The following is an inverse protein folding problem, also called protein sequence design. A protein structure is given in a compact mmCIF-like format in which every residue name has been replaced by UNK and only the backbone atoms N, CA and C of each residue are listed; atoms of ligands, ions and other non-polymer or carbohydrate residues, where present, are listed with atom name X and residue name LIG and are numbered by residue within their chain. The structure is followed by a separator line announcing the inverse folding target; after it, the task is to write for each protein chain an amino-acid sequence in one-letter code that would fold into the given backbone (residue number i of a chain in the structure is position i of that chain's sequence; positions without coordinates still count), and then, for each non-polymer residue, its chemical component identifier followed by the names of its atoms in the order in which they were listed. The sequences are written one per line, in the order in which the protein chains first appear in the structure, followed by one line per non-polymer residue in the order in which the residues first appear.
data_IF_319496076298
#
_entry.id   IF_319496076298
#
_cell.length_a   1.000
_cell.length_b   1.000
_cell.length_c   1.000
_cell.angle_alpha   90.00
_cell.angle_beta   90.00
_cell.angle_gamma   90.00
#
_symmetry.space_group_name_H-M   'P 1'
#
loop_
_entity.id
_entity.type
_entity.pdbx_description
1 polymer ?
#
# COMPACT_ATOMS: atom_id res chain seq x y z
N UNK A 1 6.70 15.78 26.63
CA UNK A 1 7.80 16.87 25.95
C UNK A 1 8.35 18.14 26.30
N UNK A 2 7.77 18.46 27.27
CA UNK A 2 8.16 19.56 28.19
C UNK A 2 9.78 19.62 28.59
N UNK A 3 9.99 18.02 28.79
CA UNK A 3 11.55 17.58 29.86
C UNK A 3 12.64 17.62 28.15
N UNK A 4 12.38 18.01 27.17
CA UNK A 4 13.29 18.46 25.96
C UNK A 4 13.62 19.86 25.74
N UNK A 5 12.84 20.98 26.26
CA UNK A 5 12.89 21.99 25.70
C UNK A 5 12.17 22.83 24.38
N UNK A 6 11.46 21.54 23.71
CA UNK A 6 10.81 21.75 22.27
C UNK A 6 9.56 22.36 22.76
N UNK A 7 9.21 23.66 21.97
CA UNK A 7 8.01 24.11 22.09
C UNK A 7 6.88 23.50 21.28
N UNK A 8 6.02 22.99 21.46
CA UNK A 8 5.28 22.02 20.67
C UNK A 8 4.37 23.37 20.08
N UNK A 9 3.80 23.39 18.76
CA UNK A 9 3.11 23.78 18.45
C UNK A 9 2.14 22.65 17.35
N UNK A 10 0.88 22.97 18.24
CA UNK A 10 0.01 21.94 17.58
C UNK A 10 -0.55 21.81 16.04
N UNK A 11 -0.54 23.16 15.76
CA UNK A 11 -0.98 23.42 13.93
C UNK A 11 0.26 22.66 13.31
N UNK A 12 1.45 22.35 13.65
CA UNK A 12 2.47 22.10 12.44
C UNK A 12 2.70 20.25 13.01
N UNK A 13 2.14 20.16 14.47
CA UNK A 13 2.50 18.67 14.54
C UNK A 13 1.32 17.86 14.49
N UNK A 14 0.39 17.90 13.24
CA UNK A 14 -0.88 17.47 13.12
C UNK A 14 -0.11 16.28 11.70
N UNK A 15 0.13 15.48 12.38
CA UNK A 15 0.27 13.87 11.52
C UNK A 15 -0.49 13.37 11.61
N UNK A 16 -1.39 13.70 10.04
CA UNK A 16 -2.84 12.18 10.21
C UNK A 16 -2.07 11.19 9.92
N UNK A 17 -2.40 10.03 10.00
CA UNK A 17 -2.22 8.79 9.24
C UNK A 17 -2.45 8.71 7.90
N UNK A 18 -1.47 8.42 7.16
CA UNK A 18 -1.44 8.58 5.98
C UNK A 18 -2.59 7.19 5.17
N UNK A 19 -2.61 6.25 5.85
CA UNK A 19 -3.47 5.05 5.52
C UNK A 19 -4.94 5.16 5.63
N UNK A 20 -5.20 5.94 6.92
CA UNK A 20 -6.55 6.73 6.94
C UNK A 20 -7.07 7.27 6.51
N UNK A 21 -5.70 8.77 5.71
CA UNK A 21 -6.67 9.62 4.72
C UNK A 21 -6.74 8.45 3.47
N UNK A 22 -6.08 7.83 3.02
CA UNK A 22 -6.47 6.76 1.93
C UNK A 22 -8.02 6.09 2.05
N UNK A 23 -7.90 5.49 3.13
CA UNK A 23 -9.15 5.40 3.43
C UNK A 23 -10.66 6.15 2.99
N UNK A 24 -10.39 7.40 3.18
CA UNK A 24 -11.40 8.64 3.23
C UNK A 24 -11.74 8.73 2.18
N UNK A 25 -10.14 8.88 1.16
CA UNK A 25 -10.11 9.04 0.13
C UNK A 25 -10.99 7.98 -1.01
N UNK A 26 -10.64 6.76 -0.74
CA UNK A 26 -11.41 5.45 -1.45
C UNK A 26 -12.30 5.71 -1.08
N UNK A 27 -13.27 5.81 0.13
CA UNK A 27 -14.53 5.74 0.54
C UNK A 27 -15.55 6.52 0.06
N UNK A 28 -14.94 7.86 -0.39
CA UNK A 28 -15.50 9.04 -1.22
C UNK A 28 -15.92 9.07 -2.56
N UNK A 29 -14.25 8.07 -3.05
CA UNK A 29 -14.89 7.68 -4.61
C UNK A 29 -15.82 6.23 -4.43
N UNK A 30 -15.78 5.57 -3.79
CA UNK A 30 -17.06 4.70 -3.48
C UNK A 30 -18.34 5.03 -3.43
N UNK A 31 -18.14 5.97 -2.36
CA UNK A 31 -19.69 6.64 -2.37
C UNK A 31 -20.45 7.80 -3.35
N UNK A 32 -19.62 7.27 -4.44
CA UNK A 32 -19.90 8.44 -5.66
C UNK A 32 -20.63 7.77 -6.76
N UNK A 33 -20.27 6.29 -6.55
CA UNK A 33 -20.55 5.22 -7.63
C UNK A 33 -21.70 4.47 -6.58
N UNK A 34 -22.23 5.25 -5.22
CA UNK A 34 -23.21 4.69 -4.68
C UNK A 34 -22.82 2.79 -3.59
N UNK A 35 -21.76 2.45 -3.84
CA UNK A 35 -21.52 1.84 -3.37
C UNK A 35 -21.28 1.46 -1.47
N UNK A 36 -21.09 2.47 -1.21
CA UNK A 36 -21.58 3.15 0.44
C UNK A 36 -22.22 3.97 0.59
N UNK A 37 -23.09 3.39 2.02
CA UNK A 37 -24.35 4.06 2.25
C UNK A 37 -24.25 5.24 2.71
N UNK A 38 -22.83 6.14 3.03
CA UNK A 38 -22.83 7.09 3.72
C UNK A 38 -21.63 7.66 3.25
N UNK A 39 -21.87 9.00 3.05
CA UNK A 39 -20.35 10.11 2.67
C UNK A 39 -19.34 9.88 4.12
N UNK A 40 -18.38 9.61 3.73
CA UNK A 40 -17.17 9.69 4.83
C UNK A 40 -17.15 10.92 5.60
N UNK A 41 -17.97 11.79 5.25
CA UNK A 41 -17.54 13.41 5.98
C UNK A 41 -18.92 13.07 7.16
N UNK A 42 -19.69 12.16 6.66
CA UNK A 42 -20.79 12.26 7.52
C UNK A 42 -20.84 11.18 8.59
N UNK A 43 -20.29 9.73 7.92
CA UNK A 43 -20.03 8.66 8.52
C UNK A 43 -18.28 7.94 8.26
N UNK A 44 -17.59 8.12 9.20
CA UNK A 44 -15.90 7.43 8.88
C UNK A 44 -16.38 5.91 9.63
N UNK A 45 -16.28 5.45 8.09
CA UNK A 45 -16.43 3.31 7.95
C UNK A 45 -15.26 3.03 8.75
N UNK A 46 -14.02 3.81 8.97
CA UNK A 46 -12.91 3.32 9.70
C UNK A 46 -13.34 3.65 11.41
N UNK A 47 -13.58 4.91 11.61
CA UNK A 47 -14.21 5.19 12.79
C UNK A 47 -15.58 3.63 13.79
N UNK A 48 -16.53 3.68 12.81
CA UNK A 48 -17.69 3.01 12.66
C UNK A 48 -17.05 1.34 12.83
N UNK A 49 -16.51 0.85 12.50
CA UNK A 49 -16.04 -0.33 12.34
C UNK A 49 -15.10 -0.78 12.10
N UNK A 50 -14.09 -0.46 11.67
CA UNK A 50 -12.20 -1.21 11.05
C UNK A 50 -11.37 -0.54 12.45
N UNK A 51 -11.80 0.49 12.91
CA UNK A 51 -10.73 0.67 14.46
C UNK A 51 -10.39 -0.57 15.46
N UNK A 52 -11.24 -0.95 15.54
CA UNK A 52 -11.28 -2.30 16.90
C UNK A 52 -11.06 -3.31 15.77
N UNK A 53 -10.48 -3.43 14.90
CA UNK A 53 -9.95 -4.94 14.09
C UNK A 53 -7.94 -4.75 14.06
N UNK A 54 -7.53 -5.65 13.70
CA UNK A 54 -5.96 -5.87 14.27
C UNK A 54 -5.38 -4.78 12.81
N UNK A 55 -4.86 -4.05 13.20
CA UNK A 55 -3.86 -2.83 12.07
C UNK A 55 -2.79 -3.75 11.06
N UNK A 56 -2.69 -5.25 11.89
CA UNK A 56 -2.02 -5.78 11.06
C UNK A 56 -2.16 -6.86 11.13
N UNK A 57 -2.76 -7.17 9.70
CA UNK A 57 -2.85 -9.05 9.38
C UNK A 57 -1.49 -9.58 9.57
N UNK A 58 -1.54 -10.40 10.14
CA UNK A 58 -0.21 -11.66 10.34
C UNK A 58 -0.74 -12.34 9.30
N UNK A 59 0.03 -12.97 8.23
CA UNK A 59 -0.84 -14.23 7.30
C UNK A 59 0.00 -15.37 8.54
N UNK A 60 1.54 -15.37 8.99
CA UNK A 60 1.87 -16.06 9.95
C UNK A 60 0.66 -16.43 11.44
N UNK A 61 0.14 -15.75 11.87
CA UNK A 61 -1.07 -15.57 13.18
C UNK A 61 -2.25 -15.94 12.69
N UNK A 62 -2.49 -15.95 11.53
CA UNK A 62 -4.26 -16.21 11.01
C UNK A 62 -3.70 -17.77 10.88
N UNK A 63 -4.98 -18.65 12.11
CA UNK A 63 -4.88 -19.79 12.72
C UNK A 63 -6.00 -20.50 11.81
N UNK A 64 -7.26 -19.71 11.38
CA UNK A 64 -8.03 -20.41 10.07
C UNK A 64 -7.47 -20.47 9.11
N UNK A 65 -6.22 -19.68 8.77
CA UNK A 65 -5.24 -19.66 7.00
C UNK A 65 -4.78 -20.94 7.31
N UNK A 66 -3.99 -21.17 8.50
CA UNK A 66 -3.24 -22.25 8.91
C UNK A 66 -3.79 -23.67 8.50
N UNK A 67 -4.62 -24.07 9.51
CA UNK A 67 -5.76 -25.07 9.39
C UNK A 67 -6.03 -25.17 7.89
N UNK A 68 -6.79 -24.03 7.21
CA UNK A 68 -7.08 -24.50 5.65
C UNK A 68 -5.80 -24.50 4.78
N UNK A 69 -4.51 -24.31 5.17
CA UNK A 69 -3.52 -24.63 4.07
C UNK A 69 -3.14 -26.04 4.47
N UNK A 70 -3.09 -26.84 5.73
CA UNK A 70 -3.14 -28.33 6.05
C UNK A 70 -4.00 -28.73 4.96
N UNK A 71 -5.23 -28.30 5.37
CA UNK A 71 -6.65 -29.47 4.54
C UNK A 71 -5.86 -29.62 2.71
N UNK A 72 -5.61 -28.55 2.12
CA UNK A 72 -5.35 -28.48 0.64
C UNK A 72 -4.31 -29.29 0.34
N UNK A 73 -3.04 -29.31 1.19
CA UNK A 73 -2.05 -30.40 0.78
C UNK A 73 -2.36 -31.95 0.88
N UNK A 74 -3.41 -32.45 0.94
CA UNK A 74 -3.58 -33.95 0.61
C UNK A 74 -3.27 -34.61 -0.98
N UNK A 75 -2.26 -34.51 -1.29
CA UNK A 75 -1.75 -35.50 -1.79
C UNK A 75 -2.58 -35.91 -2.82
N UNK A 76 -2.38 -35.15 -4.52
CA UNK A 76 -2.76 -35.43 -5.87
C UNK A 76 -1.18 -36.03 -6.10
N UNK A 77 -0.57 -36.81 -5.53
CA UNK A 77 0.55 -37.42 -6.44
C UNK A 77 -0.82 -38.98 -7.04
N UNK A 78 -2.01 -39.08 -7.62
CA UNK A 78 -2.31 -39.82 -8.37
C UNK A 78 -2.98 -39.52 -10.26
N UNK A 79 -1.92 -40.05 -10.66
CA UNK A 79 -2.55 -40.37 -12.28
C UNK A 79 -3.88 -40.68 -12.26
N UNK A 80 -4.73 -40.24 -13.02
CA UNK A 80 -5.54 -40.95 -13.78
C UNK A 80 -6.76 -39.86 -14.25
N UNK A 81 -6.62 -39.88 -15.82
CA UNK A 81 -7.41 -39.58 -17.07
C UNK A 81 -8.93 -40.61 -15.64
N UNK A 82 -9.93 -39.76 -15.17
CA UNK A 82 -11.39 -40.12 -15.63
C UNK A 82 -12.26 -38.60 -14.58
N UNK A 83 -12.97 -38.41 -15.36
CA UNK A 83 -14.24 -36.83 -14.45
C UNK A 83 -15.14 -37.74 -14.47
N UNK A 84 -15.14 -38.13 -12.89
CA UNK A 84 -16.21 -37.94 -12.28
C UNK A 84 -17.41 -36.87 -11.77
N UNK A 85 -18.27 -36.61 -12.51
CA UNK A 85 -18.86 -35.54 -12.01
C UNK A 85 -19.81 -35.63 -10.85
N UNK A 86 -18.90 -35.36 -9.92
CA UNK A 86 -19.85 -35.68 -8.30
C UNK A 86 -21.03 -34.45 -8.40
N UNK A 87 -22.12 -35.42 -8.73
CA UNK A 87 -23.41 -35.26 -8.24
C UNK A 87 -23.86 -34.77 -7.05
N UNK A 88 -23.66 -33.52 -6.28
CA UNK A 88 -24.05 -32.79 -5.17
C UNK A 88 -24.97 -32.75 -4.92
N UNK A 89 -26.32 -33.45 -5.35
CA UNK A 89 -27.74 -33.55 -4.65
C UNK A 89 -28.01 -34.37 -3.82
N UNK A 90 -27.05 -34.95 -3.04
CA UNK A 90 -27.48 -35.79 -2.13
C UNK A 90 -26.65 -35.79 -0.63
N UNK A 91 -26.63 -34.62 -0.08
CA UNK A 91 -25.78 -34.34 0.60
C UNK A 91 -26.70 -33.45 1.82
N UNK A 92 -27.59 -33.81 2.98
CA UNK A 92 -28.59 -32.91 3.54
C UNK A 92 -27.52 -32.34 4.59
N UNK A 93 -28.09 -30.89 4.30
CA UNK A 93 -27.69 -29.79 5.24
C UNK A 93 -28.08 -29.85 6.61
N UNK A 94 -27.19 -30.30 8.00
CA UNK A 94 -27.34 -30.30 9.04
C UNK A 94 -26.77 -29.07 10.14
N UNK A 95 -26.50 -27.96 9.54
CA UNK A 95 -25.80 -26.84 10.23
C UNK A 95 -25.75 -25.67 9.26
N UNK A 96 -26.92 -25.09 9.02
CA UNK A 96 -27.21 -23.53 8.49
C UNK A 96 -27.38 -22.75 9.85
N UNK A 97 -26.06 -22.30 9.95
CA UNK A 97 -26.02 -21.23 10.91
C UNK A 97 -27.11 -19.98 10.26
N UNK A 98 -28.39 -20.15 10.80
CA UNK A 98 -29.26 -18.63 10.25
C UNK A 98 -28.74 -17.52 9.91
N UNK A 99 -27.97 -17.19 8.80
CA UNK A 99 -27.33 -15.97 8.76
C UNK A 99 -28.34 -15.11 7.67
N UNK A 100 -29.46 -13.68 8.50
CA UNK A 100 -30.40 -13.54 8.04
C UNK A 100 -30.22 -13.27 7.01
N UNK A 101 -31.15 -13.97 6.02
CA UNK A 101 -31.46 -13.68 4.55
C UNK A 101 -32.63 -12.79 4.41
N UNK A 102 -32.44 -11.23 4.57
CA UNK A 102 -33.24 -10.36 4.01
C UNK A 102 -33.04 -10.66 2.50
N UNK A 103 -34.10 -11.46 2.07
CA UNK A 103 -34.42 -11.60 0.59
C UNK A 103 -34.35 -10.41 0.25
N UNK A 104 -33.18 -10.18 -0.45
CA UNK A 104 -32.67 -9.11 -1.43
C UNK A 104 -33.57 -8.83 -2.39
N UNK A 105 -34.93 -7.99 -2.67
CA UNK A 105 -35.47 -8.02 -4.02
C UNK A 105 -34.54 -7.62 -5.10
N UNK A 106 -34.96 -8.51 -6.03
CA UNK A 106 -34.45 -8.61 -7.16
C UNK A 106 -34.09 -7.10 -8.35
N UNK A 107 -33.60 -6.37 -7.51
CA UNK A 107 -33.10 -4.91 -7.86
C UNK A 107 -31.79 -5.34 -8.91
N UNK A 108 -31.92 -4.38 -9.87
CA UNK A 108 -30.44 -4.09 -10.82
C UNK A 108 -29.17 -4.30 -10.20
N UNK A 109 -28.74 -5.23 -9.38
CA UNK A 109 -27.67 -4.67 -9.00
C UNK A 109 -26.29 -4.04 -9.79
N UNK A 110 -25.61 -3.38 -9.06
CA UNK A 110 -24.47 -2.85 -10.11
C UNK A 110 -23.45 -3.85 -10.32
N UNK A 111 -21.92 -3.99 -11.28
CA UNK A 111 -21.30 -4.44 -11.60
C UNK A 111 -20.49 -4.74 -10.10
N UNK A 112 -20.05 -3.88 -9.16
CA UNK A 112 -19.42 -3.90 -7.81
C UNK A 112 -20.51 -4.32 -6.80
N UNK A 113 -21.71 -3.82 -6.50
CA UNK A 113 -22.69 -4.73 -5.84
C UNK A 113 -22.84 -6.32 -6.20
N UNK A 114 -22.75 -7.08 -7.05
CA UNK A 114 -22.72 -8.66 -8.18
C UNK A 114 -21.70 -9.00 -7.38
N UNK A 115 -20.41 -8.23 -7.29
CA UNK A 115 -19.20 -8.79 -7.05
C UNK A 115 -19.30 -8.80 -5.42
N UNK A 116 -19.59 -8.16 -4.86
CA UNK A 116 -19.38 -7.94 -3.35
C UNK A 116 -20.32 -8.99 -2.89
N UNK A 117 -22.17 -8.82 -3.48
CA UNK A 117 -22.43 -10.19 -3.22
C UNK A 117 -22.01 -12.08 -3.20
N UNK A 118 -21.58 -11.86 -4.39
CA UNK A 118 -20.81 -13.15 -4.74
C UNK A 118 -19.60 -13.68 -3.74
N UNK A 119 -18.57 -12.26 -3.46
CA UNK A 119 -17.80 -12.70 -2.85
C UNK A 119 -18.28 -12.75 -0.99
N UNK A 120 -19.27 -12.42 -0.51
CA UNK A 120 -20.49 -12.88 0.64
C UNK A 120 -20.69 -14.22 0.52
N UNK A 121 -21.18 -14.68 -0.64
CA UNK A 121 -21.85 -15.91 -0.56
C UNK A 121 -20.86 -17.02 -0.89
N UNK A 122 -19.50 -16.43 -1.34
CA UNK A 122 -18.44 -17.32 -1.11
C UNK A 122 -17.73 -17.61 0.17
N UNK A 123 -17.42 -16.24 0.98
CA UNK A 123 -17.02 -16.60 1.98
C UNK A 123 -17.99 -17.09 3.23
N UNK A 124 -19.48 -17.24 2.96
CA UNK A 124 -20.40 -17.44 3.91
C UNK A 124 -20.41 -19.14 4.70
N UNK A 125 -20.45 -19.95 3.96
CA UNK A 125 -19.69 -20.91 4.43
C UNK A 125 -18.74 -22.02 4.03
N UNK A 126 -18.02 -23.42 4.47
CA UNK A 126 -17.12 -23.77 4.23
C UNK A 126 -16.63 -24.12 3.41
N UNK A 127 -17.92 -24.78 3.09
CA UNK A 127 -18.70 -26.00 1.62
C UNK A 127 -18.27 -24.68 0.49
N UNK A 128 -18.92 -23.58 0.69
CA UNK A 128 -18.69 -22.82 -0.30
C UNK A 128 -17.53 -22.16 -0.62
N UNK A 129 -16.50 -22.01 0.15
CA UNK A 129 -15.12 -21.65 0.32
C UNK A 129 -14.35 -22.34 -0.59
N UNK A 130 -14.69 -23.79 0.02
CA UNK A 130 -13.95 -25.32 -0.85
C UNK A 130 -14.24 -24.76 -2.53
N UNK A 131 -15.34 -25.23 -2.40
CA UNK A 131 -15.92 -24.84 -3.88
C UNK A 131 -15.25 -23.85 -5.21
N UNK A 132 -14.83 -22.43 -4.36
CA UNK A 132 -14.51 -21.53 -5.23
C UNK A 132 -12.77 -22.06 -4.85
N UNK A 133 -12.39 -22.25 -4.24
CA UNK A 133 -11.11 -22.55 -4.28
C UNK A 133 -10.86 -23.79 -5.34
N UNK A 134 -11.10 -24.81 -5.07
CA UNK A 134 -11.13 -25.82 -6.51
C UNK A 134 -11.15 -24.96 -7.83
N UNK A 135 -12.26 -24.31 -7.98
CA UNK A 135 -12.25 -23.68 -9.51
C UNK A 135 -11.26 -22.65 -9.24
N UNK A 136 -10.50 -21.76 -8.42
CA UNK A 136 -9.20 -21.00 -8.48
C UNK A 136 -8.03 -21.83 -8.42
N UNK A 137 -8.11 -22.66 -8.17
CA UNK A 137 -6.44 -23.38 -8.00
C UNK A 137 -6.50 -24.00 -10.00
N UNK A 138 -7.97 -24.96 -10.12
CA UNK A 138 -7.85 -24.81 -11.70
C UNK A 138 -7.84 -23.98 -12.84
N UNK A 139 -8.27 -22.48 -12.38
CA UNK A 139 -7.59 -21.30 -13.29
C UNK A 139 -6.32 -20.89 -13.23
N UNK A 140 -5.90 -21.00 -11.68
CA UNK A 140 -4.19 -20.70 -11.69
C UNK A 140 -3.28 -21.48 -12.19
N UNK A 141 -3.45 -23.08 -12.06
CA UNK A 141 -2.70 -24.29 -13.02
C UNK A 141 -2.30 -23.90 -13.87
N UNK A 142 -3.47 -23.36 -15.16
CA UNK A 142 -3.46 -22.92 -16.27
C UNK A 142 -2.84 -21.17 -16.63
N UNK A 143 -1.98 -21.22 -16.08
CA UNK A 143 -1.10 -19.86 -15.94
C UNK A 143 0.43 -19.94 -15.45
N UNK A 144 0.36 -21.21 -15.06
CA UNK A 144 1.33 -21.02 -14.29
C UNK A 144 3.02 -21.58 -15.24
N UNK A 145 3.74 -21.21 -15.02
CA UNK A 145 5.02 -21.38 -15.64
C UNK A 145 5.34 -22.45 -14.72
N UNK A 146 5.89 -23.86 -15.65
CA UNK A 146 6.50 -25.19 -14.44
C UNK A 146 7.56 -24.68 -13.64
N UNK A 147 7.46 -24.66 -12.35
CA UNK A 147 8.29 -25.03 -10.99
C UNK A 147 7.91 -23.39 -10.23
N UNK A 148 6.93 -22.66 -10.44
CA UNK A 148 6.36 -22.07 -9.63
C UNK A 148 5.34 -22.53 -8.73
N UNK A 149 5.21 -22.06 -7.47
CA UNK A 149 4.12 -23.04 -6.03
C UNK A 149 3.45 -20.96 -5.94
N UNK A 150 2.07 -21.44 -6.20
CA UNK A 150 1.04 -20.25 -5.61
C UNK A 150 1.37 -19.82 -4.64
N UNK A 151 1.66 -18.34 -4.83
CA UNK A 151 1.92 -17.48 -3.17
C UNK A 151 0.63 -17.10 -2.32
N UNK A 152 0.75 -17.44 -0.97
CA UNK A 152 -0.19 -17.83 0.14
C UNK A 152 -1.39 -16.45 -0.18
N UNK A 153 -0.69 -15.44 -1.02
CA UNK A 153 -1.61 -14.21 -0.65
C UNK A 153 -2.51 -14.17 -2.52
N UNK A 154 -1.84 -15.15 -3.18
CA UNK A 154 -3.08 -15.37 -4.48
C UNK A 154 -3.90 -16.17 -3.82
N UNK A 155 -4.13 -17.16 -2.89
CA UNK A 155 -4.80 -18.33 -2.69
C UNK A 155 -5.79 -17.52 -1.56
N UNK A 156 -5.69 -16.52 -1.27
CA UNK A 156 -6.78 -15.76 -0.24
C UNK A 156 -7.48 -14.34 -0.65
N UNK A 157 -7.91 -14.20 -2.23
CA UNK A 157 -8.40 -13.15 -2.86
C UNK A 157 -9.31 -13.48 -4.10
N UNK A 158 -10.52 -13.77 -3.08
CA UNK A 158 -11.75 -13.99 -3.96
C UNK A 158 -11.93 -12.93 -5.36
N UNK A 159 -11.50 -11.39 -4.42
CA UNK A 159 -12.43 -10.45 -5.56
C UNK A 159 -10.73 -10.61 -7.05
N UNK A 160 -9.92 -11.27 -7.10
CA UNK A 160 -9.13 -11.06 -7.94
C UNK A 160 -9.10 -12.21 -9.07
N UNK A 161 -10.04 -13.24 -8.99
CA UNK A 161 -9.56 -14.43 -9.46
C UNK A 161 -11.16 -14.67 -10.24
N UNK A 162 -11.08 -13.28 -11.03
CA UNK A 162 -12.36 -12.95 -11.66
C UNK A 162 -13.26 -14.43 -12.82
N UNK A 163 -12.55 -15.31 -13.33
CA UNK A 163 -12.67 -16.71 -13.32
C UNK A 163 -13.31 -17.69 -12.64
N UNK A 164 -12.23 -17.37 -11.94
CA UNK A 164 -13.09 -18.29 -10.46
C UNK A 164 -14.53 -18.08 -9.70
N UNK A 165 -14.35 -16.34 -9.92
CA UNK A 165 -15.64 -16.37 -9.14
C UNK A 165 -17.17 -16.29 -10.46
N UNK A 166 -16.80 -16.18 -11.43
CA UNK A 166 -17.39 -17.30 -12.53
C UNK A 166 -17.89 -18.39 -13.14
N UNK A 167 -16.69 -18.79 -12.71
CA UNK A 167 -16.99 -20.64 -12.23
C UNK A 167 -17.61 -20.61 -11.19
N UNK A 168 -17.51 -20.59 -10.41
CA UNK A 168 -18.36 -20.50 -8.78
C UNK A 168 -19.26 -20.03 -8.82
N UNK A 169 -19.91 -18.83 -9.74
CA UNK A 169 -21.38 -18.42 -9.75
C UNK A 169 -22.16 -19.59 -10.63
N UNK A 170 -21.78 -20.07 -12.02
CA UNK A 170 -22.02 -20.84 -12.90
C UNK A 170 -21.73 -22.13 -12.06
N UNK A 171 -21.47 -22.83 -10.97
CA UNK A 171 -22.00 -24.24 -10.56
C UNK A 171 -23.11 -23.88 -9.25
N UNK A 172 -23.42 -22.69 -8.95
CA UNK A 172 -24.57 -22.65 -7.94
C UNK A 172 -25.80 -22.07 -8.92
N UNK A 173 -27.15 -22.44 -9.10
CA UNK A 173 -27.63 -22.60 -10.02
C UNK A 173 -28.35 -21.19 -9.23
N UNK A 174 -28.67 -21.32 -7.76
CA UNK A 174 -29.49 -19.84 -6.84
C UNK A 174 -28.62 -18.89 -7.48
N UNK A 175 -26.87 -18.63 -7.49
CA UNK A 175 -26.39 -17.23 -7.40
C UNK A 175 -26.25 -17.14 -9.34
N UNK A 176 -26.96 -17.99 -10.14
CA UNK A 176 -26.51 -17.06 -11.24
C UNK A 176 -27.13 -15.91 -12.14
N UNK A 177 -27.83 -15.31 -11.32
CA UNK A 177 -28.13 -13.52 -11.38
C UNK A 177 -26.89 -12.70 -10.86
N UNK A 178 -26.07 -13.05 -9.80
CA UNK A 178 -24.82 -12.58 -9.94
C UNK A 178 -23.66 -13.03 -10.93
N UNK A 179 -24.09 -13.15 -11.69
CA UNK A 179 -23.26 -13.50 -13.32
C UNK A 179 -22.50 -12.17 -13.57
N UNK A 180 -21.10 -12.24 -13.86
CA UNK A 180 -20.82 -10.64 -14.55
C UNK A 180 -20.56 -10.94 -15.50
N UNK A 181 -20.84 -9.91 -16.67
CA UNK A 181 -20.78 -9.64 -18.32
C UNK A 181 -19.80 -9.17 -18.41
N UNK A 182 -18.95 -9.50 -19.48
CA UNK A 182 -18.09 -8.86 -20.28
C UNK A 182 -17.83 -7.33 -19.88
N UNK A 183 -18.85 -6.43 -20.18
CA UNK A 183 -18.93 -5.14 -19.89
C UNK A 183 -18.86 -4.41 -18.07
N UNK A 184 -19.53 -5.50 -16.96
CA UNK A 184 -19.38 -5.50 -16.02
C UNK A 184 -17.70 -5.29 -15.02
N UNK A 185 -17.41 -6.77 -15.85
CA UNK A 185 -16.03 -7.02 -15.74
C UNK A 185 -15.08 -5.52 -16.34
N UNK A 186 -15.17 -5.54 -17.57
CA UNK A 186 -14.80 -3.96 -18.05
C UNK A 186 -14.61 -2.61 -17.17
N UNK A 187 -15.51 -2.70 -16.40
CA UNK A 187 -15.98 -1.72 -15.66
C UNK A 187 -15.20 -1.85 -14.62
N UNK A 188 -15.49 -3.18 -13.92
CA UNK A 188 -14.35 -3.51 -12.52
C UNK A 188 -12.86 -3.40 -12.82
N UNK A 189 -12.40 -3.68 -14.16
CA UNK A 189 -11.39 -3.40 -14.09
C UNK A 189 -10.41 -2.41 -14.01
N UNK A 190 -11.34 -0.97 -14.71
CA UNK A 190 -11.18 0.40 -14.78
C UNK A 190 -11.18 0.61 -13.25
N UNK A 191 -12.45 0.57 -12.34
CA UNK A 191 -12.51 0.31 -10.68
C UNK A 191 -11.15 0.07 -10.29
N UNK A 192 -10.58 -0.93 -10.52
CA UNK A 192 -9.50 -1.28 -9.71
C UNK A 192 -7.91 -0.94 -9.91
N UNK A 193 -7.91 -0.29 -11.71
CA UNK A 193 -6.80 0.48 -11.54
C UNK A 193 -6.95 2.06 -11.08
N UNK A 194 -7.88 2.32 -10.70
CA UNK A 194 -8.43 3.67 -9.99
C UNK A 194 -7.58 3.39 -8.54
N UNK A 195 -8.34 2.19 -8.46
CA UNK A 195 -8.00 1.85 -7.13
C UNK A 195 -6.81 1.46 -6.97
N UNK A 196 -5.58 0.67 -7.02
CA UNK A 196 -4.19 0.46 -7.55
C UNK A 196 -3.68 0.96 -6.39
N UNK A 197 -3.43 2.52 -6.89
CA UNK A 197 -2.23 2.96 -6.22
C UNK A 197 -3.02 3.22 -4.66
N UNK A 198 -3.78 3.48 -4.44
CA UNK A 198 -4.51 3.64 -2.93
C UNK A 198 -3.51 2.40 -2.32
N UNK A 199 -3.95 1.23 -2.68
CA UNK A 199 -3.48 -0.34 -2.18
C UNK A 199 -1.79 -0.33 -1.96
N UNK A 200 -0.98 0.02 -3.20
CA UNK A 200 0.09 0.37 -3.08
C UNK A 200 0.80 1.64 -1.79
N UNK A 201 0.17 2.40 -2.13
CA UNK A 201 0.77 3.44 -1.36
C UNK A 201 0.69 3.12 0.27
N UNK A 202 -0.75 2.26 0.74
CA UNK A 202 -0.97 1.49 1.86
C UNK A 202 0.28 0.97 2.54
N UNK A 203 0.07 -0.01 1.58
CA UNK A 203 1.00 -1.39 1.66
C UNK A 203 2.73 -0.82 2.08
N UNK A 204 3.02 0.50 1.19
CA UNK A 204 4.22 0.68 1.29
C UNK A 204 4.21 2.04 2.77
N UNK A 205 3.52 2.48 3.32
CA UNK A 205 3.18 3.46 4.32
C UNK A 205 3.14 2.63 5.75
N UNK A 206 2.35 1.44 5.49
CA UNK A 206 2.38 0.31 6.65
C UNK A 206 3.81 -0.58 6.74
N UNK A 207 4.58 -0.14 6.43
CA UNK A 207 6.26 -1.05 6.26
C UNK A 207 6.56 -0.42 8.13
N UNK A 208 6.88 -1.15 9.16
CA UNK A 208 7.41 -1.13 10.31
C UNK A 208 9.14 -1.18 10.08
N UNK A 209 9.59 -1.14 9.50
CA UNK A 209 11.07 -1.32 9.19
C UNK A 209 11.84 -0.32 8.23
N UNK A 210 10.75 0.79 7.80
CA UNK A 210 11.69 1.33 7.05
C UNK A 210 10.66 2.77 7.28
N UNK A 211 11.80 4.18 7.65
CA UNK A 211 11.16 5.53 7.80
C UNK A 211 10.05 5.72 6.66
N UNK A 212 8.86 5.72 7.10
CA UNK A 212 7.60 5.95 6.08
C UNK A 212 7.60 7.69 6.05
N UNK A 213 7.56 8.83 6.92
CA UNK A 213 7.20 10.37 7.17
C UNK A 213 8.05 10.92 6.03
N UNK A 214 9.24 10.82 5.71
CA UNK A 214 9.84 11.18 4.04
C UNK A 214 9.35 11.07 2.88
N UNK A 215 8.41 9.66 3.23
CA UNK A 215 7.47 9.18 1.89
C UNK A 215 5.69 10.10 2.24
N UNK A 216 5.53 10.43 2.93
CA UNK A 216 4.35 11.06 3.36
C UNK A 216 4.51 12.10 2.18
N UNK A 217 4.39 13.42 1.87
CA UNK A 217 4.27 13.76 0.96
C UNK A 217 4.33 13.56 -0.53
N UNK A 218 5.42 12.90 -1.03
CA UNK A 218 5.72 11.93 -2.32
C UNK A 218 4.23 11.29 -2.49
N UNK A 219 3.83 10.79 -1.44
CA UNK A 219 2.62 9.82 -1.37
C UNK A 219 1.35 10.47 -2.02
N UNK A 220 1.31 11.54 -1.68
CA UNK A 220 -0.22 12.63 -1.75
C UNK A 220 0.17 12.74 -2.94
N UNK A 221 1.17 13.42 -3.70
CA UNK A 221 1.71 13.99 -4.86
C UNK A 221 1.40 13.04 -5.82
N UNK A 222 1.88 11.41 -5.19
CA UNK A 222 1.77 10.37 -6.58
C UNK A 222 0.11 10.07 -6.60
N UNK A 223 -0.36 9.72 -5.45
CA UNK A 223 -1.98 9.70 -5.67
C UNK A 223 -2.86 11.01 -6.41
N UNK A 224 -2.12 12.34 -6.18
CA UNK A 224 -2.90 13.31 -6.95
C UNK A 224 -2.61 12.74 -8.25
N UNK A 225 -1.70 12.49 -8.63
CA UNK A 225 -1.17 12.70 -10.39
C UNK A 225 -2.06 11.99 -10.98
N UNK A 226 -1.92 10.32 -9.87
CA UNK A 226 -2.77 9.62 -10.66
C UNK A 226 -4.33 9.25 -11.15
N UNK A 227 -5.02 10.51 -9.68
CA UNK A 227 -6.81 10.66 -9.92
C UNK A 227 -6.66 11.51 -10.78
N UNK A 228 -5.62 12.87 -11.05
CA UNK A 228 -5.36 13.55 -12.25
C UNK A 228 -6.03 13.07 -13.54
N UNK A 229 -5.40 12.18 -13.83
CA UNK A 229 -4.96 11.42 -15.14
C UNK A 229 -6.49 10.65 -15.31
N UNK A 230 -6.80 9.48 -14.26
CA UNK A 230 -7.94 9.32 -14.41
C UNK A 230 -9.18 10.49 -14.77
N UNK A 231 -9.57 11.45 -14.12
CA UNK A 231 -10.08 12.67 -13.96
C UNK A 231 -9.94 13.28 -15.79
N UNK A 232 -9.16 13.19 -16.51
CA UNK A 232 -8.44 13.55 -17.73
C UNK A 232 -8.93 12.51 -18.77
N UNK A 233 -9.26 10.90 -18.60
CA UNK A 233 -9.24 10.18 -19.38
C UNK A 233 -10.13 10.19 -19.68
N UNK A 234 -10.54 10.35 -21.13
CA UNK A 234 -12.33 10.72 -22.15
C UNK A 234 -12.43 9.28 -22.10
N UNK A 235 -11.52 7.78 -21.96
CA UNK A 235 -12.13 6.61 -22.30
C UNK A 235 -12.72 5.60 -21.15
N UNK A 236 -12.74 6.75 -20.34
CA UNK A 236 -13.18 6.52 -18.81
C UNK A 236 -14.79 6.43 -18.57
N UNK A 237 -15.83 6.36 -17.94
CA UNK A 237 -17.03 6.14 -17.50
C UNK A 237 -17.19 7.68 -16.97
N UNK A 238 -18.31 8.23 -17.62
CA UNK A 238 -18.81 9.61 -16.72
C UNK A 238 -18.73 9.50 -14.87
N UNK A 239 -19.02 8.67 -14.93
CA UNK A 239 -19.17 8.75 -13.25
C UNK A 239 -18.18 7.87 -12.47
N UNK A 240 -17.42 7.00 -13.34
CA UNK A 240 -15.61 6.75 -12.64
C UNK A 240 -15.18 8.62 -13.01
N UNK A 241 -14.99 9.17 -13.31
CA UNK A 241 -14.75 10.20 -13.49
C UNK A 241 -14.85 11.07 -12.58
N UNK A 242 -16.15 11.77 -12.60
CA UNK A 242 -16.90 12.07 -11.41
C UNK A 242 -15.84 11.79 -9.64
N UNK A 243 -16.35 10.26 -9.69
CA UNK A 243 -15.82 9.44 -8.48
C UNK A 243 -14.30 9.73 -8.40
N UNK A 244 -13.56 9.98 -9.35
CA UNK A 244 -11.87 10.33 -9.12
C UNK A 244 -11.81 11.96 -8.59
N UNK A 245 -12.95 12.64 -9.23
CA UNK A 245 -13.02 13.73 -9.13
C UNK A 245 -13.39 14.26 -7.52
N UNK A 246 -14.32 13.62 -6.62
CA UNK A 246 -14.21 13.38 -6.08
C UNK A 246 -13.36 12.98 -4.89
N UNK A 247 -13.01 11.89 -5.12
CA UNK A 247 -11.42 11.32 -4.57
C UNK A 247 -10.99 12.50 -3.96
N UNK A 248 -10.35 13.02 -5.18
CA UNK A 248 -9.45 14.34 -5.51
C UNK A 248 -9.67 14.95 -4.70
N UNK A 249 -10.71 15.80 -4.80
CA UNK A 249 -10.89 16.60 -3.89
C UNK A 249 -11.01 16.53 -2.54
N UNK A 250 -11.37 15.11 -1.94
CA UNK A 250 -10.86 14.78 -0.28
C UNK A 250 -9.67 14.49 -0.24
N UNK A 251 -8.60 14.24 -1.14
CA UNK A 251 -7.33 13.84 -1.00
C UNK A 251 -6.59 15.32 -0.60
N UNK A 252 -7.04 16.72 -1.77
CA UNK A 252 -6.00 18.05 -1.42
C UNK A 252 -6.51 18.67 0.10
N UNK A 253 -7.76 18.22 0.41
CA UNK A 253 -7.61 18.80 2.38
C UNK A 253 -6.64 18.41 2.70
N UNK A 254 -6.66 16.89 2.26
CA UNK A 254 -4.84 16.61 3.76
C UNK A 254 -4.02 16.75 2.83
N UNK A 255 -3.97 16.84 1.75
CA UNK A 255 -2.70 16.96 1.03
C UNK A 255 -2.07 19.01 0.80
N UNK A 256 -3.09 19.80 1.30
CA UNK A 256 -3.03 20.78 2.20
C UNK A 256 -2.07 21.16 3.50
N UNK A 257 -2.85 20.38 4.34
CA UNK A 257 -2.23 20.23 5.92
C UNK A 257 -1.18 19.34 5.52
N UNK A 258 -0.86 18.48 4.93
CA UNK A 258 0.91 18.11 4.66
C UNK A 258 2.06 18.51 4.44
N UNK A 259 1.55 19.65 3.29
CA UNK A 259 2.50 20.24 2.50
C UNK A 259 2.71 21.44 3.95
N UNK A 260 2.20 21.89 4.47
CA UNK A 260 2.04 22.88 5.60
C UNK A 260 2.99 22.39 6.78
N UNK A 261 3.28 20.72 6.91
CA UNK A 261 4.11 20.28 8.30
C UNK A 261 5.73 20.20 7.89
N UNK A 262 6.43 21.42 8.89
CA UNK A 262 7.61 20.97 8.73
C UNK A 262 8.61 20.00 9.04
N UNK A 263 7.63 19.09 9.79
CA UNK A 263 7.99 17.28 9.66
C UNK A 263 8.17 16.66 8.71
N UNK A 264 7.38 16.86 7.74
CA UNK A 264 7.01 16.29 6.93
C UNK A 264 7.67 16.78 5.82
N UNK A 265 7.75 17.68 5.58
CA UNK A 265 9.13 18.73 4.76
C UNK A 265 10.22 17.93 4.70
N UNK A 266 10.91 17.88 6.63
CA UNK A 266 11.89 18.23 6.82
C UNK A 266 12.86 16.69 6.83
N UNK A 267 11.29 15.52 6.99
CA UNK A 267 11.52 14.01 7.23
C UNK A 267 12.19 14.41 5.35
N UNK A 268 11.47 14.64 4.26
CA UNK A 268 11.64 14.99 2.96
C UNK A 268 12.84 14.93 2.89
N UNK A 269 13.84 16.23 3.15
CA UNK A 269 14.59 17.03 2.72
C UNK A 269 15.96 16.37 3.48
N UNK A 270 15.55 15.17 4.26
CA UNK A 270 16.37 14.38 5.22
C UNK A 270 16.79 13.50 4.81
N UNK A 271 15.88 12.91 3.43
CA UNK A 271 16.03 11.70 2.98
C UNK A 271 17.24 11.94 2.00
N UNK A 272 18.66 10.78 1.63
CA UNK A 272 19.19 11.01 1.25
C UNK A 272 18.45 10.89 -0.05
N UNK A 273 17.94 9.95 -1.26
CA UNK A 273 17.39 9.92 -2.53
C UNK A 273 16.18 10.90 -2.66
N UNK A 274 15.72 11.64 -1.76
CA UNK A 274 14.97 12.56 -1.88
C UNK A 274 15.08 14.13 -2.17
N UNK A 275 16.29 14.52 -0.66
CA UNK A 275 16.24 15.95 -0.66
C UNK A 275 15.56 16.21 -1.07
N UNK A 276 15.77 18.23 -1.01
CA UNK A 276 14.98 19.38 -1.32
C UNK A 276 14.95 19.11 -2.62
N UNK A 277 15.60 18.26 -3.71
CA UNK A 277 15.49 18.17 -5.24
C UNK A 277 13.77 17.57 -5.39
N UNK A 278 13.68 16.51 -4.59
CA UNK A 278 12.47 16.65 -4.74
C UNK A 278 11.23 17.20 -4.73
N UNK A 279 11.07 18.06 -4.54
CA UNK A 279 10.25 19.41 -4.19
C UNK A 279 10.08 20.08 -5.50
N UNK A 280 11.31 20.33 -6.36
CA UNK A 280 11.31 20.99 -7.56
C UNK A 280 10.12 19.81 -8.53
N UNK A 281 9.35 18.62 -8.14
CA UNK A 281 8.27 17.97 -8.70
C UNK A 281 6.84 18.77 -8.22
N UNK A 282 6.98 19.67 -7.45
CA UNK A 282 5.76 20.20 -6.94
C UNK A 282 5.88 22.09 -7.57
N UNK A 283 7.06 22.52 -7.25
CA UNK A 283 6.97 23.99 -7.72
C UNK A 283 8.14 24.73 -7.17
N UNK A 284 8.93 25.59 -7.95
CA UNK A 284 9.92 26.35 -7.60
C UNK A 284 10.21 26.82 -6.01
N UNK A 285 8.81 27.50 -5.58
CA UNK A 285 8.44 28.03 -4.51
C UNK A 285 8.41 26.54 -3.18
N UNK A 286 7.93 25.87 -3.55
CA UNK A 286 8.15 24.51 -2.38
C UNK A 286 9.65 23.98 -2.39
N UNK A 287 10.38 24.02 -3.54
CA UNK A 287 11.61 23.80 -3.29
C UNK A 287 12.43 24.77 -2.86
N UNK A 288 12.44 26.28 -2.83
CA UNK A 288 13.00 27.42 -2.01
C UNK A 288 12.54 26.89 -0.70
N UNK A 289 11.07 26.77 -0.16
CA UNK A 289 10.86 26.54 1.05
C UNK A 289 11.12 25.38 1.76
N UNK A 290 11.11 24.50 1.12
CA UNK A 290 11.97 23.27 1.67
C UNK A 290 13.67 23.65 2.55
N UNK A 291 14.28 24.37 1.17
CA UNK A 291 15.48 24.58 1.36
C UNK A 291 15.72 25.72 2.52
N UNK A 292 14.81 26.73 2.53
CA UNK A 292 14.88 27.75 3.55
C UNK A 292 14.53 27.34 4.81
N UNK A 293 13.32 26.42 4.97
CA UNK A 293 12.84 25.59 6.09
C UNK A 293 14.61 24.35 6.96
N UNK A 294 14.90 23.99 5.79
CA UNK A 294 15.80 23.21 6.59
C UNK A 294 17.20 24.38 6.59
N UNK A 295 17.57 25.10 6.36
CA UNK A 295 18.83 26.12 6.30
C UNK A 295 18.32 26.56 7.90
N UNK A 296 17.33 26.95 7.82
CA UNK A 296 16.91 27.70 9.76
C UNK A 296 17.08 26.60 11.17
N UNK A 297 16.42 25.36 10.68
CA UNK A 297 16.32 24.38 11.74
C UNK A 297 18.13 23.61 11.64
N UNK A 298 18.54 23.45 10.77
CA UNK A 298 20.20 23.31 10.81
C UNK A 298 20.83 24.48 11.94
N UNK A 299 20.73 25.52 11.22
CA UNK A 299 21.24 27.00 11.87
C UNK A 299 20.77 26.93 13.37
N UNK A 300 20.44 26.15 13.71
CA UNK A 300 19.59 26.20 15.02
C UNK A 300 20.06 24.84 15.52
N UNK A 301 20.45 24.03 15.18
CA UNK A 301 21.14 22.78 15.50
C UNK A 301 22.38 22.71 15.98
N UNK A 302 23.04 23.31 14.84
CA UNK A 302 24.32 23.63 14.87
C UNK A 302 24.94 24.76 16.06
N UNK A 303 23.60 25.48 16.37
CA UNK A 303 24.32 26.65 17.40
C UNK A 303 24.39 25.64 18.85
N UNK A 304 23.30 24.88 18.92
CA UNK A 304 23.49 23.77 20.36
C UNK A 304 24.51 22.61 20.11
N UNK A 305 25.03 22.34 19.42
CA UNK A 305 25.70 20.57 18.76
C UNK A 305 26.97 21.24 17.90
N UNK A 306 28.29 20.85 18.90
CA UNK A 306 29.69 20.51 17.70
C UNK A 306 29.62 19.76 17.21
N UNK A 307 29.87 20.41 15.55
CA UNK A 307 30.13 19.20 13.82
C UNK A 307 30.97 18.18 14.55
N UNK A 308 30.23 17.18 14.23
CA UNK A 308 30.74 15.73 14.08
C UNK A 308 31.47 15.41 12.47
N UNK A 309 32.82 14.79 12.51
CA UNK A 309 33.44 14.81 11.17
C UNK A 309 32.74 14.24 9.90
N UNK A 310 32.32 15.12 9.52
CA UNK A 310 31.10 14.57 7.94
C UNK A 310 31.34 13.03 7.58
N UNK A 311 30.60 12.11 7.02
CA UNK A 311 30.65 11.41 6.72
C UNK A 311 31.57 10.66 5.46
N UNK A 312 32.28 9.60 5.58
CA UNK A 312 32.63 9.34 4.08
C UNK A 312 31.69 8.76 3.16
N UNK A 313 31.77 9.36 1.96
CA UNK A 313 30.81 8.89 0.87
C UNK A 313 30.36 7.04 1.04
N UNK A 314 29.57 6.88 1.23
CA UNK A 314 28.89 5.29 1.41
C UNK A 314 28.60 4.85 -0.11
N UNK A 315 29.19 4.17 -1.30
CA UNK A 315 29.02 3.67 -2.14
C UNK A 315 28.10 2.31 -2.09
N UNK A 316 26.33 2.72 -1.18
CA UNK A 316 25.61 1.46 -1.32
C UNK A 316 24.84 1.62 -2.32
N UNK A 317 24.90 -0.06 -2.69
CA UNK A 317 24.37 -0.91 -3.88
C UNK A 317 23.21 -1.06 -4.24
N UNK A 318 22.31 -0.35 -4.77
CA UNK A 318 21.06 0.10 -5.11
C UNK A 318 20.23 -1.58 -5.44
N UNK A 319 20.19 -2.10 -3.96
CA UNK A 319 19.15 -3.10 -4.22
C UNK A 319 17.73 -2.77 -4.82
N UNK A 320 17.48 -2.97 -6.23
CA UNK A 320 16.35 -1.95 -6.90
C UNK A 320 15.19 -2.95 -6.57
N UNK A 321 14.67 -3.74 -5.70
CA UNK A 321 13.73 -4.42 -5.92
C UNK A 321 12.46 -4.02 -5.33
N UNK A 322 12.47 -2.94 -5.38
CA UNK A 322 11.16 -1.85 -5.28
C UNK A 322 10.68 -0.68 -6.36
N UNK A 323 10.20 -0.98 -7.51
CA UNK A 323 10.13 -0.07 -8.54
C UNK A 323 9.05 1.04 -8.17
N UNK A 324 8.01 0.78 -7.06
CA UNK A 324 6.96 1.58 -6.93
C UNK A 324 7.84 2.86 -6.30
N UNK A 325 8.82 2.95 -5.14
CA UNK A 325 9.47 4.28 -4.43
C UNK A 325 10.34 4.54 -5.30
N UNK A 326 11.10 4.10 -6.60
CA UNK A 326 12.03 4.49 -7.56
C UNK A 326 11.06 5.35 -8.46
N UNK A 327 9.92 5.20 -8.50
CA UNK A 327 8.60 5.95 -9.47
C UNK A 327 8.19 6.95 -8.47
N UNK A 328 7.65 6.92 -6.84
CA UNK A 328 7.34 8.06 -6.22
C UNK A 328 8.39 8.83 -6.19
N UNK A 329 9.46 8.42 -5.65
CA UNK A 329 10.98 9.30 -5.27
C UNK A 329 11.78 10.15 -6.98
N UNK A 330 11.33 10.11 -7.95
CA UNK A 330 11.63 10.03 -9.06
C UNK A 330 12.20 11.67 -9.05
N UNK A 331 13.51 11.87 -8.84
CA UNK A 331 13.45 13.20 -9.44
C UNK A 331 13.78 13.70 -10.68
N UNK A 332 13.49 15.11 -10.86
CA UNK A 332 13.65 16.12 -11.83
C UNK A 332 15.22 15.87 -12.31
N UNK A 333 15.91 15.96 -11.54
CA UNK A 333 17.08 16.39 -11.98
C UNK A 333 18.56 14.98 -11.16
N UNK A 334 19.31 14.18 -12.07
CA UNK A 334 20.34 13.30 -11.12
C UNK A 334 21.54 14.03 -9.57
N UNK A 335 20.99 13.91 -8.27
CA UNK A 335 22.00 14.58 -7.58
C UNK A 335 23.77 14.20 -8.27
N UNK A 336 23.96 15.01 -8.20
CA UNK A 336 25.17 15.61 -8.98
C UNK A 336 25.92 15.18 -7.09
N UNK A 337 27.10 14.29 -7.58
CA UNK A 337 28.17 13.81 -6.77
C UNK A 337 29.60 15.10 -7.32
N UNK A 338 29.05 16.37 -6.92
CA UNK A 338 30.21 17.00 -7.14
C UNK A 338 31.49 16.83 -5.57
N UNK A 339 32.52 16.42 -5.93
CA UNK A 339 33.17 16.33 -4.89
C UNK A 339 33.66 18.12 -4.40
N UNK A 340 33.96 18.54 -3.30
CA UNK A 340 34.47 19.85 -2.81
C UNK A 340 34.20 21.24 -2.96
N UNK A 341 33.56 21.99 -2.13
CA UNK A 341 33.48 23.28 -2.09
C UNK A 341 34.06 23.66 -0.19
N UNK A 342 34.31 24.87 -0.53
CA UNK A 342 34.51 26.06 1.07
C UNK A 342 32.93 25.74 1.55
N UNK A 343 31.49 25.47 1.09
CA UNK A 343 30.52 25.17 1.33
C UNK A 343 30.27 25.10 2.95
N UNK A 344 28.83 25.87 3.73
CA UNK A 344 28.53 25.26 4.53
C UNK A 344 28.14 23.73 4.64
N UNK A 345 28.33 23.19 6.21
CA UNK A 345 27.74 21.28 5.69
C UNK A 345 25.81 21.24 5.13
N UNK A 346 25.21 22.86 5.27
CA UNK A 346 24.19 22.71 5.32
C UNK A 346 24.02 22.59 3.74
N UNK A 347 25.10 23.56 3.15
CA UNK A 347 24.67 23.82 1.46
C UNK A 347 25.51 23.08 0.84
N UNK A 348 26.77 21.59 1.67
CA UNK A 348 26.83 20.53 0.89
C UNK A 348 25.99 19.23 0.66
N UNK A 349 24.67 19.43 1.86
CA UNK A 349 23.57 18.53 1.44
C UNK A 349 22.92 18.34 0.68
N UNK A 350 22.34 20.20 0.14
CA UNK A 350 21.63 20.83 -0.41
C UNK A 350 22.22 20.42 -1.56
N UNK A 351 23.11 20.44 -1.90
CA UNK A 351 23.73 20.62 -3.14
C UNK A 351 24.13 19.00 -3.78
N UNK A 352 23.32 17.97 -2.85
CA UNK A 352 23.45 16.38 -3.17
C UNK A 352 24.85 15.91 -2.66
N UNK A 353 25.97 16.09 -2.07
CA UNK A 353 27.17 15.85 -1.18
C UNK A 353 26.90 14.32 -0.81
N UNK A 354 27.54 13.13 -1.09
CA UNK A 354 28.01 12.09 -0.52
C UNK A 354 26.29 11.05 -0.98
N UNK A 355 25.99 11.24 -2.07
CA UNK A 355 24.89 10.51 -2.91
C UNK A 355 23.79 10.25 -2.49
N UNK A 356 22.84 9.48 -3.50
CA UNK A 356 21.56 9.11 -3.17
C UNK A 356 20.92 8.63 -1.85
N UNK A 357 22.07 7.42 -1.10
CA UNK A 357 22.13 6.12 -0.54
C UNK A 357 20.68 5.57 -1.03
N UNK A 358 20.31 4.89 -0.03
CA UNK A 358 19.30 3.27 -0.26
C UNK A 358 17.78 3.60 -0.46
N UNK A 359 16.76 3.95 -1.32
CA UNK A 359 15.35 4.58 -0.88
C UNK A 359 14.66 4.07 0.49
N UNK A 360 14.81 2.44 0.11
CA UNK A 360 14.15 1.54 1.75
C UNK A 360 14.99 1.99 2.81
N UNK A 361 16.14 2.35 2.85
CA UNK A 361 16.80 2.34 4.10
C UNK A 361 17.47 3.76 4.19
N UNK A 362 17.34 4.51 4.45
CA UNK A 362 17.86 6.03 4.24
C UNK A 362 18.84 6.06 5.95
N UNK A 363 18.55 5.33 6.69
CA UNK A 363 19.36 4.83 7.63
C UNK A 363 20.57 4.40 7.56
N UNK A 364 21.06 3.82 6.87
CA UNK A 364 21.93 3.41 6.14
C UNK A 364 22.95 4.24 5.67
N UNK A 365 22.69 5.06 5.14
CA UNK A 365 23.24 6.51 4.94
C UNK A 365 23.67 7.29 5.93
N UNK A 366 23.17 7.74 7.08
CA UNK A 366 22.90 7.65 8.28
C UNK A 366 24.20 7.62 9.50
N UNK A 367 24.23 5.97 8.96
CA UNK A 367 25.26 5.17 9.84
C UNK A 367 26.23 5.84 9.61
N UNK A 368 27.38 6.08 10.28
CA UNK A 368 28.84 5.79 10.17
C UNK A 368 29.37 4.70 11.15
N UNK A 369 29.90 3.70 10.05
CA UNK A 369 30.51 2.81 10.62
C UNK A 369 31.31 3.05 11.88
N UNK A 370 31.19 2.74 13.64
CA UNK A 370 31.76 3.19 14.20
C UNK A 370 33.02 2.77 14.29
N UNK A 371 33.15 1.40 13.55
CA UNK A 371 33.83 0.67 13.51
C UNK A 371 35.56 1.13 12.66
N UNK A 372 36.00 2.12 12.03
CA UNK A 372 36.66 3.22 11.28
C UNK A 372 37.61 3.66 12.40
N UNK A 373 37.40 4.07 14.09
CA UNK A 373 37.87 4.08 14.85
C UNK A 373 38.25 2.91 15.56
N UNK A 374 38.41 1.56 15.70
CA UNK A 374 38.53 0.83 16.42
C UNK A 374 39.88 -0.05 15.58
N UNK A 375 40.25 0.18 14.17
CA UNK A 375 41.39 -0.78 13.39
C UNK A 375 40.92 -2.49 13.74
N UNK A 376 39.45 -2.91 13.62
CA UNK A 376 39.68 -4.53 13.39
C UNK A 376 38.75 -4.64 12.32
N UNK A 377 39.36 -4.71 11.54
CA UNK A 377 38.70 -5.84 9.99
C UNK A 377 38.59 -6.77 10.56
N UNK A 378 37.08 -7.31 10.43
CA UNK A 378 36.44 -9.06 10.12
C UNK A 378 35.50 -8.71 9.15
N UNK A 379 36.12 -8.95 8.13
CA UNK A 379 34.92 -9.36 6.85
C UNK A 379 33.91 -10.60 7.54
N UNK A 380 32.43 -10.40 7.24
CA UNK A 380 31.31 -10.72 7.22
C UNK A 380 30.30 -9.86 7.78
N UNK A 381 29.65 -9.30 6.74
CA UNK A 381 28.43 -8.91 6.64
C UNK A 381 27.59 -9.73 5.62
N UNK A 382 26.89 -10.78 6.26
CA UNK A 382 25.39 -10.59 6.00
C UNK A 382 25.07 -11.12 7.37
N UNK A 383 23.44 -10.50 7.57
CA UNK A 383 22.51 -11.15 8.51
C UNK A 383 21.42 -11.00 7.69
N UNK A 384 20.57 -11.88 6.59
CA UNK A 384 19.23 -12.67 7.28
C UNK A 384 19.92 -13.62 7.61
N UNK A 385 19.07 -13.52 9.26
CA UNK A 385 18.85 -14.73 9.59
C UNK A 385 17.89 -14.02 11.40
N UNK A 386 17.04 -14.89 11.10
CA UNK A 386 15.61 -14.56 12.27
C UNK A 386 16.34 -15.11 13.48
N UNK A 387 15.20 -14.17 14.76
CA UNK A 387 15.18 -14.48 15.73
C UNK A 387 15.96 -15.61 16.71
N UNK A 388 16.39 -16.14 17.62
CA UNK A 388 15.41 -16.20 18.72
C UNK A 388 14.70 -15.03 19.92
N UNK A 389 13.86 -15.27 20.54
CA UNK A 389 13.11 -14.59 21.76
C UNK A 389 14.12 -15.08 22.49
N UNK A 390 14.63 -14.27 23.62
CA UNK A 390 14.51 -15.09 25.27
C UNK A 390 14.29 -13.68 26.18
N UNK A 391 13.41 -13.08 26.76
CA UNK A 391 12.80 -12.83 27.67
C UNK A 391 11.45 -11.93 28.30
#
# INVERSE_FOLDING_TARGET
MSRYGIPFNADNAQIRCIAHVVNLVVQKILAVLKEVDADPDAQDYYELFLKHFPIHFSYDDDEDLREWEAEGDDGDEGDDDDVEVIDMSAVQDEDEEEFDDEEEEEENLTALEKLRTACKKIVSTPQSRAAFRSAAQKELRGQMTAGQTPTPLARLMVVRDMKAIDSWVISHDQYRHLLLGKKEWGTLKKLNSILQIFTKVTKTMSRASTPTLPWTIPMYEHMRKNLEEHINDTSLDESLREACAAGHQKLMEYYTIVKKSQHTILATVLHPGLRANWFKNLSTDDYNGACTLFRHVFDEYARDHVPATAPLPSDVLVDDDYSFLATVGALPDPIASERASSRSEADRWLAGEGGAGNLNFPLMWYKVCDRLLSGVYTDNFYPYRSMPMNL
#
